data_IF_866867050701
#
_entry.id   IF_866867050701
#
_cell.length_a   1.000
_cell.length_b   1.000
_cell.length_c   1.000
_cell.angle_alpha   90.00
_cell.angle_beta   90.00
_cell.angle_gamma   90.00
#
_symmetry.space_group_name_H-M   'P 1'
#
loop_
_entity.id
_entity.type
_entity.pdbx_description
1 polymer ?
#
# COMPACT_ATOMS: atom_id res chain seq x y z
N UNK A 1 -20.31 44.92 81.71
CA UNK A 1 -21.25 46.36 81.84
C UNK A 1 -22.27 46.12 80.52
N UNK A 2 -23.29 45.74 81.32
CA UNK A 2 -24.81 46.04 80.62
C UNK A 2 -25.09 47.26 79.72
N UNK A 3 -26.21 46.75 79.06
CA UNK A 3 -27.67 47.73 78.19
C UNK A 3 -27.19 47.92 76.60
N UNK A 4 -28.52 47.31 75.93
CA UNK A 4 -29.55 48.07 75.82
C UNK A 4 -30.40 46.83 74.90
N UNK A 5 -32.03 46.69 74.96
CA UNK A 5 -32.73 46.53 73.92
C UNK A 5 -33.60 47.80 72.87
N UNK A 6 -34.10 46.90 71.74
CA UNK A 6 -35.04 47.69 71.34
C UNK A 6 -34.99 48.32 69.97
N UNK A 7 -35.93 48.25 68.97
CA UNK A 7 -37.50 47.57 69.09
C UNK A 7 -37.79 47.21 67.33
N UNK A 8 -38.38 46.53 67.10
CA UNK A 8 -39.48 45.59 66.19
C UNK A 8 -39.69 46.85 64.76
N UNK A 9 -39.38 46.50 63.59
CA UNK A 9 -40.98 46.26 62.54
C UNK A 9 -40.71 45.07 61.61
N UNK A 10 -41.94 44.57 61.85
CA UNK A 10 -42.13 42.83 60.61
C UNK A 10 -42.57 43.22 59.74
N UNK A 11 -41.58 42.66 58.36
CA UNK A 11 -42.53 41.96 57.63
C UNK A 11 -42.23 40.90 56.83
N UNK A 12 -42.86 39.33 56.59
CA UNK A 12 -42.22 38.16 56.63
C UNK A 12 -43.21 37.97 55.60
N UNK A 13 -43.21 36.49 54.87
CA UNK A 13 -42.46 36.07 53.85
C UNK A 13 -41.82 35.74 52.69
N UNK A 14 -40.84 35.64 52.25
CA UNK A 14 -40.89 34.36 51.28
C UNK A 14 -39.93 33.53 51.51
N UNK A 15 -39.83 32.07 51.38
CA UNK A 15 -39.08 31.47 51.66
C UNK A 15 -37.51 31.34 50.83
N UNK A 16 -36.84 31.53 51.72
CA UNK A 16 -34.94 30.85 51.22
C UNK A 16 -34.48 29.95 51.91
N UNK A 17 -34.32 28.13 51.90
CA UNK A 17 -33.86 27.67 52.48
C UNK A 17 -33.67 26.19 51.52
N UNK A 18 -32.91 25.13 51.19
CA UNK A 18 -32.54 24.25 50.63
C UNK A 18 -32.28 24.67 49.02
N UNK A 19 -30.52 24.16 48.39
CA UNK A 19 -29.65 23.21 49.40
C UNK A 19 -28.66 23.22 48.61
N UNK A 20 -27.58 22.92 49.53
CA UNK A 20 -26.20 22.52 47.99
C UNK A 20 -26.24 21.48 47.43
N UNK A 21 -25.96 21.40 46.05
CA UNK A 21 -25.92 20.36 45.16
C UNK A 21 -25.22 20.82 44.01
N UNK A 22 -24.47 21.30 43.88
CA UNK A 22 -23.20 21.44 42.59
C UNK A 22 -23.30 20.40 42.08
N UNK A 23 -23.41 19.26 41.81
CA UNK A 23 -23.52 18.24 40.63
C UNK A 23 -22.89 18.96 39.48
N UNK A 24 -20.99 18.89 39.75
CA UNK A 24 -20.69 18.81 38.30
C UNK A 24 -21.09 17.51 37.68
N UNK A 25 -22.07 18.01 36.75
CA UNK A 25 -22.17 17.14 35.48
C UNK A 25 -20.81 16.91 34.79
N UNK A 26 -19.92 15.97 34.94
CA UNK A 26 -19.02 15.50 34.06
C UNK A 26 -19.70 15.44 32.71
N UNK A 27 -20.09 16.40 31.92
CA UNK A 27 -20.27 15.52 30.34
C UNK A 27 -19.08 15.01 30.22
N UNK A 28 -18.62 13.54 30.39
CA UNK A 28 -17.76 12.77 29.35
C UNK A 28 -18.54 13.04 28.10
N UNK A 29 -17.75 14.12 27.66
CA UNK A 29 -17.36 13.63 26.32
C UNK A 29 -16.94 12.28 25.40
N UNK A 30 -17.70 11.39 26.11
CA UNK A 30 -17.45 9.94 24.97
C UNK A 30 -17.01 10.42 24.08
N UNK A 31 -15.77 10.51 23.37
CA UNK A 31 -15.08 10.91 21.85
C UNK A 31 -15.99 9.34 21.03
N UNK A 32 -16.70 10.17 20.96
CA UNK A 32 -17.65 8.94 19.42
C UNK A 32 -16.36 9.49 18.71
N UNK A 33 -14.89 8.05 19.07
CA UNK A 33 -14.27 7.99 18.05
C UNK A 33 -15.59 7.02 16.93
N UNK A 34 -15.73 7.87 16.42
CA UNK A 34 -16.07 7.33 14.57
C UNK A 34 -15.29 6.49 14.86
N UNK A 35 -15.25 4.89 14.78
CA UNK A 35 -14.65 4.53 13.52
C UNK A 35 -14.93 4.88 12.23
N UNK A 36 -14.54 5.60 11.69
CA UNK A 36 -13.92 5.68 10.45
C UNK A 36 -13.37 4.28 10.56
N UNK A 37 -14.20 3.36 9.66
CA UNK A 37 -13.99 2.19 9.08
C UNK A 37 -13.08 2.45 7.73
N UNK A 38 -11.60 2.85 8.11
CA UNK A 38 -11.10 2.92 6.90
C UNK A 38 -11.86 2.17 5.92
N UNK A 39 -12.39 2.60 4.35
CA UNK A 39 -12.78 1.39 3.38
C UNK A 39 -11.92 0.25 3.20
N UNK A 40 -12.70 -0.20 2.68
CA UNK A 40 -12.41 -1.67 3.04
C UNK A 40 -11.36 -1.52 1.58
N UNK A 41 -9.83 -1.78 2.02
CA UNK A 41 -8.90 -1.81 1.70
C UNK A 41 -8.45 -2.61 0.78
N UNK A 42 -7.39 -2.98 -0.25
CA UNK A 42 -6.59 -4.29 -0.74
C UNK A 42 -5.76 -4.74 0.31
N UNK A 43 -5.66 -6.30 0.28
CA UNK A 43 -5.03 -6.72 1.37
C UNK A 43 -4.10 -7.69 0.39
N UNK A 44 -2.74 -7.60 0.52
CA UNK A 44 -1.50 -8.14 0.09
C UNK A 44 -1.15 -9.37 0.67
N UNK A 45 -1.57 -10.38 0.16
CA UNK A 45 -0.88 -12.00 1.09
C UNK A 45 0.20 -12.41 0.15
N UNK A 46 1.28 -12.59 1.17
CA UNK A 46 2.34 -13.54 0.37
C UNK A 46 2.21 -15.02 0.45
N UNK A 47 1.97 -15.79 -0.03
CA UNK A 47 2.42 -17.07 -0.30
C UNK A 47 3.83 -17.40 -0.61
N UNK A 48 4.38 -18.25 0.50
CA UNK A 48 5.73 -18.29 0.70
C UNK A 48 5.87 -20.36 0.65
N UNK A 49 4.76 -20.79 -0.20
CA UNK A 49 4.84 -22.55 0.20
C UNK A 49 5.60 -22.94 -1.53
N UNK A 50 6.44 -22.06 -2.05
CA UNK A 50 7.01 -22.37 -3.19
C UNK A 50 8.47 -21.40 -2.93
N UNK A 51 8.93 -21.12 -1.73
CA UNK A 51 10.17 -20.64 -1.54
C UNK A 51 11.07 -21.61 -1.60
N UNK A 52 11.46 -22.67 -2.23
CA UNK A 52 12.12 -23.49 -2.58
C UNK A 52 13.95 -23.59 -2.38
N UNK A 53 14.51 -21.76 -2.43
CA UNK A 53 15.25 -21.45 -2.37
C UNK A 53 15.67 -20.72 -1.17
N UNK A 54 14.84 -21.28 -0.42
CA UNK A 54 14.94 -20.53 1.31
C UNK A 54 14.95 -18.79 1.43
N UNK A 55 14.62 -17.99 0.40
CA UNK A 55 14.83 -16.80 0.23
C UNK A 55 14.04 -16.21 1.05
N UNK A 56 13.16 -16.50 1.90
CA UNK A 56 12.12 -16.13 2.85
C UNK A 56 12.18 -16.92 3.94
N UNK A 57 12.84 -17.92 4.07
CA UNK A 57 12.72 -18.94 5.08
C UNK A 57 13.58 -19.28 5.87
N UNK A 58 13.40 -19.83 6.62
CA UNK A 58 14.96 -20.06 8.03
C UNK A 58 15.18 -18.88 8.47
N UNK A 59 16.76 -18.70 7.90
CA UNK A 59 17.40 -17.60 9.04
C UNK A 59 16.89 -16.00 8.14
N UNK A 60 16.33 -16.47 7.31
CA UNK A 60 16.02 -15.44 6.38
C UNK A 60 14.76 -14.55 6.15
N UNK A 61 13.84 -15.45 7.00
CA UNK A 61 12.30 -15.04 7.81
C UNK A 61 11.90 -13.55 7.97
N UNK A 62 13.31 -12.80 8.46
CA UNK A 62 12.98 -11.52 8.56
C UNK A 62 12.58 -10.46 7.65
N UNK A 63 12.83 -11.20 6.28
CA UNK A 63 12.85 -10.41 4.95
C UNK A 63 11.17 -10.39 4.69
N UNK A 64 10.04 -11.03 5.26
CA UNK A 64 8.51 -11.13 5.00
C UNK A 64 8.22 -9.71 5.54
N UNK A 65 9.01 -8.89 6.71
CA UNK A 65 8.69 -7.97 6.82
C UNK A 65 8.89 -6.87 6.17
N UNK A 66 9.95 -6.81 5.33
CA UNK A 66 10.42 -5.77 4.93
C UNK A 66 9.68 -6.21 3.31
N UNK A 67 9.22 -7.12 3.26
CA UNK A 67 8.15 -7.25 1.60
C UNK A 67 6.69 -6.75 1.65
N UNK A 68 6.34 -7.10 3.17
CA UNK A 68 5.07 -6.52 4.14
C UNK A 68 5.72 -4.85 3.58
N UNK A 69 6.71 -3.91 4.17
CA UNK A 69 6.38 -2.95 3.83
C UNK A 69 6.30 -1.75 2.47
N UNK A 70 6.60 -2.66 1.43
CA UNK A 70 6.88 -2.93 -0.02
C UNK A 70 5.26 -3.02 -0.33
N UNK A 71 4.39 -3.94 0.18
CA UNK A 71 2.88 -4.18 -0.10
C UNK A 71 2.45 -2.55 0.54
N UNK A 72 2.69 -2.27 1.47
CA UNK A 72 2.42 -1.19 2.06
C UNK A 72 2.15 0.05 1.27
N UNK A 73 2.84 0.37 0.34
CA UNK A 73 2.89 1.19 -0.60
C UNK A 73 1.53 1.25 -1.55
N UNK A 74 0.83 0.21 -1.34
CA UNK A 74 -0.30 -0.53 -2.50
C UNK A 74 -1.46 -0.60 -1.37
N UNK A 75 -1.10 -1.07 -0.37
CA UNK A 75 -2.40 -1.54 0.69
C UNK A 75 -2.78 -0.16 1.06
N UNK A 76 -2.34 1.21 1.47
CA UNK A 76 -2.23 2.32 2.24
C UNK A 76 -3.02 3.72 1.22
N UNK A 77 -3.01 3.13 -0.11
CA UNK A 77 -3.08 4.27 -0.95
C UNK A 77 -4.52 3.34 -2.42
N UNK A 78 -4.67 1.94 -2.21
CA UNK A 78 -5.43 1.48 -3.32
C UNK A 78 -6.77 1.05 -2.24
N UNK A 79 -8.01 1.82 -2.71
CA UNK A 79 -8.99 1.59 -1.90
C UNK A 79 -10.23 0.80 -2.43
N UNK A 80 -9.81 0.07 -3.69
CA UNK A 80 -10.79 -1.01 -4.13
C UNK A 80 -11.77 -2.12 -3.06
N UNK A 81 -12.44 -2.51 -2.83
CA UNK A 81 -13.45 -3.87 -2.49
C UNK A 81 -13.72 -5.12 -3.36
N UNK A 82 -13.13 -5.87 -3.43
CA UNK A 82 -12.95 -6.88 -4.08
C UNK A 82 -13.65 -8.03 -2.86
N UNK A 83 -14.79 -8.87 -4.30
CA UNK A 83 -15.47 -10.00 -3.87
C UNK A 83 -14.72 -10.86 -3.22
N UNK A 84 -15.34 -12.16 -2.74
CA UNK A 84 -14.25 -12.92 -2.28
C UNK A 84 -14.38 -14.15 -3.68
N UNK A 85 -13.62 -14.64 -4.45
CA UNK A 85 -13.40 -15.86 -5.19
C UNK A 85 -13.16 -17.03 -4.73
N UNK A 86 -14.77 -17.87 -4.22
CA UNK A 86 -14.88 -18.41 -3.42
C UNK A 86 -15.58 -19.60 -4.42
N UNK A 87 -15.43 -20.92 -4.30
CA UNK A 87 -16.47 -21.73 -5.47
C UNK A 87 -17.32 -22.90 -4.46
N UNK A 88 -18.60 -22.35 -5.00
CA UNK A 88 -19.46 -23.53 -4.13
C UNK A 88 -20.08 -24.78 -5.00
N UNK A 89 -20.43 -25.36 -4.19
CA UNK A 89 -20.55 -26.93 -4.73
C UNK A 89 -21.01 -26.91 -5.95
N UNK A 90 -20.04 -27.93 -7.03
CA UNK A 90 -20.13 -27.67 -8.44
C UNK A 90 -19.72 -26.95 -9.12
N UNK A 91 -18.96 -25.50 -8.69
CA UNK A 91 -18.13 -24.36 -9.02
C UNK A 91 -16.27 -24.89 -8.93
N UNK A 92 -15.39 -24.65 -10.05
CA UNK A 92 -14.28 -24.09 -9.47
C UNK A 92 -13.96 -23.27 -10.19
N UNK A 93 -12.73 -22.58 -9.42
CA UNK A 93 -11.85 -21.67 -9.99
C UNK A 93 -10.37 -22.28 -9.61
N UNK A 94 -9.38 -21.82 -10.93
CA UNK A 94 -8.49 -22.32 -10.84
C UNK A 94 -7.41 -21.19 -11.23
N UNK A 95 -6.62 -21.10 -10.61
CA UNK A 95 -5.18 -20.03 -11.02
C UNK A 95 -4.32 -20.71 -11.33
N UNK A 96 -3.30 -19.94 -12.02
CA UNK A 96 -2.17 -20.46 -12.37
C UNK A 96 -1.09 -19.60 -12.98
N UNK A 97 0.44 -19.82 -12.47
CA UNK A 97 1.57 -18.29 -11.76
C UNK A 97 2.61 -19.74 -12.38
N UNK A 98 3.49 -18.67 -12.97
CA UNK A 98 5.05 -18.90 -12.61
C UNK A 98 5.63 -19.52 -11.12
N UNK A 99 6.32 -20.33 -11.41
CA UNK A 99 6.80 -20.98 -10.35
C UNK A 99 7.68 -19.80 -9.63
N UNK A 100 7.86 -19.32 -8.57
CA UNK A 100 9.17 -18.19 -7.99
C UNK A 100 10.35 -18.84 -7.52
N UNK A 101 10.52 -19.63 -7.52
CA UNK A 101 11.83 -21.04 -7.85
C UNK A 101 12.08 -21.87 -8.61
N UNK A 102 11.52 -21.38 -9.77
CA UNK A 102 11.74 -21.86 -10.69
C UNK A 102 10.80 -21.24 -12.16
N UNK A 103 11.92 -19.83 -12.63
CA UNK A 103 10.56 -19.28 -13.70
C UNK A 103 10.34 -19.70 -15.03
N UNK A 104 11.21 -20.99 -15.54
CA UNK A 104 10.79 -21.85 -16.48
C UNK A 104 9.32 -22.75 -16.23
N UNK A 105 9.19 -23.05 -14.88
CA UNK A 105 7.65 -24.27 -14.48
C UNK A 105 6.87 -22.86 -14.32
N UNK A 106 5.30 -23.50 -14.65
CA UNK A 106 4.19 -22.68 -14.62
C UNK A 106 3.56 -24.12 -13.74
N UNK A 107 3.10 -23.21 -12.78
CA UNK A 107 1.99 -23.73 -11.56
C UNK A 107 0.53 -23.65 -11.83
N UNK A 108 -0.22 -24.58 -12.40
CA UNK A 108 -1.66 -24.97 -11.98
C UNK A 108 -2.33 -25.16 -10.80
N UNK A 109 -3.18 -24.62 -9.85
CA UNK A 109 -4.34 -24.76 -8.99
C UNK A 109 -5.45 -24.68 -9.09
N UNK A 110 -6.48 -26.01 -8.55
CA UNK A 110 -7.70 -25.88 -9.16
C UNK A 110 -8.44 -26.12 -7.47
N UNK A 111 -9.94 -25.61 -7.51
CA UNK A 111 -10.38 -25.03 -6.31
C UNK A 111 -9.89 -24.49 -5.59
N UNK A 112 -9.55 -23.26 -6.07
CA UNK A 112 -8.48 -22.11 -5.40
C UNK A 112 -9.81 -21.31 -4.57
N UNK A 113 -9.58 -20.89 -3.39
CA UNK A 113 -10.34 -19.83 -2.96
C UNK A 113 -9.55 -18.43 -2.89
N UNK A 114 -9.71 -17.04 -3.20
CA UNK A 114 -9.33 -15.64 -3.17
C UNK A 114 -10.30 -14.94 -1.82
N UNK A 115 -9.64 -14.83 -0.69
CA UNK A 115 -10.38 -13.93 0.37
C UNK A 115 -10.64 -12.48 -0.31
N UNK A 116 -11.62 -11.64 0.32
CA UNK A 116 -12.31 -10.61 0.10
C UNK A 116 -11.18 -9.47 0.50
N UNK A 117 -11.16 -8.67 -0.69
CA UNK A 117 -10.06 -7.66 -0.69
C UNK A 117 -8.33 -8.79 -0.97
N UNK A 118 -8.39 -9.66 -0.82
CA UNK A 118 -7.03 -10.17 -1.63
C UNK A 118 -6.73 -10.32 -2.72
N UNK A 119 -5.28 -9.95 -2.89
CA UNK A 119 -4.44 -10.20 -3.30
C UNK A 119 -3.04 -11.29 -3.27
N UNK A 120 -3.28 -12.29 -3.68
CA UNK A 120 -2.74 -13.37 -3.29
C UNK A 120 -1.20 -13.45 -4.29
N UNK A 121 -0.26 -13.44 -3.52
CA UNK A 121 1.31 -13.32 -4.12
C UNK A 121 1.82 -14.85 -3.71
N UNK A 122 2.46 -15.56 -4.82
CA UNK A 122 3.27 -16.45 -4.14
C UNK A 122 4.81 -15.98 -4.54
N UNK A 123 5.67 -16.11 -3.50
CA UNK A 123 6.73 -15.53 -3.90
C UNK A 123 8.15 -16.42 -2.96
N UNK A 124 9.55 -15.88 -4.03
CA UNK A 124 10.49 -16.90 -3.51
C UNK A 124 11.46 -16.22 -4.67
N UNK A 125 12.72 -17.18 -4.78
CA UNK A 125 13.69 -16.80 -5.76
C UNK A 125 14.26 -17.73 -7.11
N UNK A 126 14.58 -17.35 -7.68
CA UNK A 126 15.27 -17.96 -8.74
C UNK A 126 16.11 -17.55 -9.70
N UNK A 127 17.88 -18.13 -10.43
CA UNK A 127 18.45 -17.68 -10.88
C UNK A 127 18.00 -16.63 -11.95
N UNK A 128 17.64 -15.54 -12.19
CA UNK A 128 17.16 -14.71 -13.35
C UNK A 128 18.13 -14.34 -14.43
N UNK A 129 19.26 -14.12 -14.27
CA UNK A 129 20.46 -13.62 -15.25
C UNK A 129 20.32 -12.45 -15.77
N UNK A 130 21.09 -11.77 -16.45
CA UNK A 130 20.94 -10.60 -17.42
C UNK A 130 20.79 -9.21 -16.34
N UNK A 131 21.25 -9.01 -15.64
CA UNK A 131 20.52 -8.01 -14.45
C UNK A 131 19.99 -7.70 -14.20
N UNK A 132 18.24 -8.74 -14.09
CA UNK A 132 17.18 -8.82 -13.62
C UNK A 132 17.18 -9.03 -11.95
N UNK A 133 16.47 -7.93 -11.18
CA UNK A 133 16.61 -8.50 -9.89
C UNK A 133 14.96 -9.23 -9.46
N UNK A 134 14.23 -8.63 -9.75
CA UNK A 134 12.88 -9.38 -10.00
C UNK A 134 12.34 -9.65 -11.02
N UNK A 135 11.11 -10.45 -11.16
CA UNK A 135 10.09 -10.99 -12.21
C UNK A 135 8.44 -10.91 -11.36
N UNK A 136 7.98 -10.17 -11.67
CA UNK A 136 6.41 -10.27 -11.35
C UNK A 136 5.36 -10.08 -12.21
N UNK A 137 5.08 -11.51 -11.95
CA UNK A 137 3.79 -11.00 -13.48
C UNK A 137 2.47 -11.62 -12.59
N UNK A 138 1.49 -10.99 -13.71
CA UNK A 138 0.11 -11.60 -13.13
C UNK A 138 -0.21 -13.07 -13.21
N UNK A 139 -1.62 -13.32 -12.65
CA UNK A 139 -1.68 -14.90 -12.67
C UNK A 139 -2.68 -15.21 -13.34
N UNK A 140 -2.21 -16.16 -14.50
CA UNK A 140 -3.53 -16.80 -14.86
C UNK A 140 -5.10 -17.23 -14.16
N UNK A 141 -5.77 -17.82 -14.79
CA UNK A 141 -6.86 -18.01 -14.67
C UNK A 141 -8.16 -18.88 -15.59
N UNK A 142 -8.86 -19.68 -14.38
CA UNK A 142 -9.55 -20.38 -15.25
C UNK A 142 -11.57 -20.50 -14.26
N UNK A 143 -12.28 -20.66 -14.91
CA UNK A 143 -13.58 -20.61 -13.84
C UNK A 143 -14.26 -22.18 -15.09
N UNK A 144 -14.82 -22.77 -14.10
CA UNK A 144 -15.67 -24.36 -14.26
C UNK A 144 -17.23 -23.32 -14.85
N UNK A 145 -18.10 -23.34 -15.62
CA UNK A 145 -19.22 -22.25 -15.60
C UNK A 145 -20.40 -22.80 -15.49
N UNK A 146 -20.56 -22.29 -14.49
CA UNK A 146 -22.34 -21.92 -13.15
C UNK A 146 -22.73 -21.06 -13.51
N UNK A 147 -23.92 -21.02 -14.77
CA UNK A 147 -25.10 -19.67 -14.98
C UNK A 147 -25.55 -19.36 -13.49
N UNK A 148 -25.01 -18.11 -13.17
CA UNK A 148 -25.52 -17.76 -11.83
C UNK A 148 -25.14 -17.85 -10.14
N UNK A 149 -24.05 -18.98 -10.53
CA UNK A 149 -23.42 -19.02 -8.96
C UNK A 149 -22.74 -17.85 -8.00
N UNK A 150 -22.71 -17.65 -6.73
CA UNK A 150 -21.90 -16.48 -6.48
C UNK A 150 -20.13 -16.44 -6.74
N UNK A 151 -19.68 -17.41 -7.38
CA UNK A 151 -18.59 -17.30 -8.05
C UNK A 151 -18.15 -16.59 -9.16
N UNK A 152 -19.54 -16.85 -10.32
CA UNK A 152 -19.62 -16.38 -11.30
C UNK A 152 -19.37 -14.70 -11.20
N UNK A 153 -20.26 -14.77 -10.21
CA UNK A 153 -20.41 -12.99 -10.19
C UNK A 153 -19.48 -12.20 -9.19
N UNK A 154 -18.91 -12.85 -8.48
CA UNK A 154 -17.28 -12.35 -8.08
C UNK A 154 -16.38 -12.09 -8.98
N UNK A 155 -16.39 -13.16 -9.62
CA UNK A 155 -15.41 -13.31 -10.93
C UNK A 155 -15.93 -12.19 -12.16
N UNK A 156 -16.61 -11.89 -12.35
CA UNK A 156 -17.37 -10.64 -13.37
C UNK A 156 -16.84 -9.53 -13.08
N UNK A 157 -17.03 -9.33 -11.60
CA UNK A 157 -16.56 -8.33 -10.93
C UNK A 157 -15.47 -8.20 -10.61
N UNK A 158 -14.47 -8.76 -10.52
CA UNK A 158 -13.32 -8.80 -10.45
C UNK A 158 -12.17 -8.49 -11.51
N UNK A 159 -12.83 -9.13 -12.44
CA UNK A 159 -12.46 -9.34 -14.01
C UNK A 159 -12.16 -8.04 -14.80
N UNK A 160 -13.09 -6.68 -14.44
CA UNK A 160 -12.75 -5.49 -14.65
C UNK A 160 -11.12 -4.67 -14.34
N UNK A 161 -10.93 -5.25 -12.83
CA UNK A 161 -9.58 -5.13 -12.50
C UNK A 161 -8.23 -5.39 -13.35
N UNK A 162 -7.08 -4.74 -12.96
CA UNK A 162 -5.70 -4.86 -13.59
C UNK A 162 -5.21 -6.69 -13.29
N UNK A 163 -5.49 -6.96 -11.83
CA UNK A 163 -5.56 -8.47 -11.50
C UNK A 163 -6.51 -8.78 -10.83
N UNK A 164 -7.06 -9.61 -11.41
CA UNK A 164 -8.14 -10.59 -10.86
C UNK A 164 -7.96 -11.01 -9.40
N UNK A 165 -6.89 -11.70 -9.12
CA UNK A 165 -6.28 -12.58 -8.27
C UNK A 165 -4.45 -12.59 -7.11
N UNK A 166 -3.96 -11.95 -8.11
CA UNK A 166 -3.08 -11.66 -7.97
C UNK A 166 -1.63 -12.30 -9.16
N UNK A 167 -1.06 -13.24 -8.50
CA UNK A 167 0.08 -13.83 -9.27
C UNK A 167 1.62 -14.33 -8.46
N UNK A 168 2.63 -14.00 -8.75
CA UNK A 168 3.97 -14.50 -8.52
C UNK A 168 4.79 -13.58 -8.51
N UNK A 169 5.97 -13.54 -8.00
CA UNK A 169 6.86 -12.54 -8.09
C UNK A 169 8.22 -14.17 -7.63
N UNK A 170 9.51 -14.08 -8.58
CA UNK A 170 11.11 -14.40 -8.39
C UNK A 170 11.93 -13.33 -8.07
N UNK A 171 12.47 -13.10 -7.37
CA UNK A 171 13.40 -12.52 -6.68
C UNK A 171 14.94 -13.02 -7.73
N UNK A 172 15.95 -12.29 -7.67
CA UNK A 172 16.86 -13.12 -8.36
C UNK A 172 17.69 -13.49 -6.78
N UNK A 173 18.13 -14.84 -6.88
CA UNK A 173 19.51 -15.24 -6.40
C UNK A 173 20.07 -14.22 -4.80
N UNK A 174 19.87 -14.60 -3.88
CA UNK A 174 21.23 -13.92 -3.04
C UNK A 174 22.18 -14.38 -3.21
N UNK A 175 23.17 -13.38 -3.58
CA UNK A 175 24.40 -13.73 -3.86
C UNK A 175 25.28 -14.23 -2.34
N UNK A 176 25.51 -15.09 -2.76
CA UNK A 176 26.48 -16.08 -1.93
C UNK A 176 28.08 -17.03 -2.58
N UNK A 177 29.12 -16.77 -2.49
CA UNK A 177 30.55 -17.28 -3.07
C UNK A 177 30.27 -18.49 -3.66
N UNK A 178 29.68 -19.30 -2.76
CA UNK A 178 29.82 -20.83 -2.60
C UNK A 178 28.34 -21.27 -3.62
N UNK A 179 27.06 -20.90 -3.48
CA UNK A 179 26.06 -21.35 -3.86
C UNK A 179 25.68 -20.42 -5.06
N UNK A 180 26.04 -19.28 -4.97
CA UNK A 180 25.38 -18.20 -6.02
C UNK A 180 25.97 -17.15 -6.74
N UNK A 181 27.20 -17.57 -7.12
CA UNK A 181 28.27 -16.56 -6.75
C UNK A 181 27.81 -15.53 -7.96
N UNK A 182 26.85 -15.60 -9.18
CA UNK A 182 26.03 -14.15 -9.93
C UNK A 182 24.84 -13.49 -9.45
N UNK A 183 24.24 -14.57 -7.96
CA UNK A 183 23.30 -14.22 -7.38
C UNK A 183 23.68 -12.10 -7.01
N UNK A 184 22.31 -11.30 -6.75
CA UNK A 184 22.07 -10.27 -5.68
C UNK A 184 22.92 -9.66 -4.96
N UNK A 185 23.36 -8.69 -4.76
CA UNK A 185 23.82 -8.29 -3.39
C UNK A 185 22.57 -7.36 -2.52
N UNK A 186 21.50 -8.01 -1.93
CA UNK A 186 20.44 -7.20 -1.56
C UNK A 186 20.84 -6.72 -0.14
N UNK A 187 20.44 -5.60 -0.02
CA UNK A 187 19.91 -4.72 1.03
C UNK A 187 18.73 -5.17 1.25
N UNK A 188 18.48 -5.44 2.69
CA UNK A 188 17.20 -5.67 3.38
C UNK A 188 16.59 -4.74 4.33
N UNK A 189 17.12 -3.38 4.07
CA UNK A 189 16.69 -2.55 5.35
C UNK A 189 15.50 -2.22 5.15
N UNK A 190 14.88 -1.56 5.96
CA UNK A 190 13.63 -1.29 6.28
C UNK A 190 13.56 0.58 5.70
N UNK A 191 14.76 1.14 5.78
CA UNK A 191 15.52 2.38 5.36
C UNK A 191 16.98 1.89 4.61
N UNK A 192 18.02 3.56 4.13
CA UNK A 192 18.58 3.40 3.86
C UNK A 192 20.05 3.36 4.73
N UNK A 193 19.52 3.12 5.62
CA UNK A 193 20.87 2.94 6.57
C UNK A 193 22.39 1.97 6.21
N UNK A 194 22.50 1.78 5.71
CA UNK A 194 24.06 1.05 5.96
C UNK A 194 23.56 0.28 3.80
N UNK A 195 22.33 1.13 3.20
CA UNK A 195 22.97 1.12 1.58
C UNK A 195 23.95 0.69 0.95
N UNK A 196 24.77 0.06 0.57
CA UNK A 196 25.77 0.30 0.23
C UNK A 196 25.74 0.52 -1.50
N UNK A 197 26.67 1.03 -1.92
CA UNK A 197 26.76 1.33 -3.71
C UNK A 197 26.73 0.37 -4.66
N UNK A 198 26.93 -0.80 -4.44
CA UNK A 198 27.40 -1.99 -4.65
C UNK A 198 25.57 -2.99 -4.63
N UNK A 199 24.60 -1.96 -3.43
CA UNK A 199 23.65 -3.18 -3.56
C UNK A 199 22.59 -2.87 -3.93
N UNK A 200 21.62 -3.76 -4.39
CA UNK A 200 20.11 -3.75 -4.85
C UNK A 200 19.01 -3.51 -3.61
N UNK A 201 18.43 -2.47 -3.97
CA UNK A 201 17.60 -2.23 -2.34
C UNK A 201 16.27 -2.66 -2.80
N UNK A 202 16.14 -4.11 -1.82
CA UNK A 202 15.02 -4.78 -1.97
C UNK A 202 14.06 -4.33 -1.79
N UNK A 203 13.57 -3.33 -1.10
CA UNK A 203 11.80 -2.46 -1.24
C UNK A 203 11.48 -1.95 -2.61
N UNK A 204 12.75 -1.63 -3.07
CA UNK A 204 12.43 -0.91 -4.56
C UNK A 204 11.85 -1.90 -5.74
N UNK A 205 12.57 -3.33 -5.65
CA UNK A 205 12.59 -4.14 -6.27
C UNK A 205 11.15 -4.58 -6.35
N UNK A 206 10.81 -5.05 -4.74
CA UNK A 206 9.40 -5.33 -4.32
C UNK A 206 8.55 -4.63 -4.79
N UNK A 207 8.42 -3.35 -4.77
CA UNK A 207 7.66 -2.47 -4.86
C UNK A 207 7.33 -2.32 -6.79
N UNK A 208 8.05 -2.45 -7.50
CA UNK A 208 8.63 -2.50 -8.60
C UNK A 208 7.46 -4.15 -9.39
N UNK A 209 8.03 -5.34 -8.75
CA UNK A 209 7.75 -6.37 -9.36
C UNK A 209 5.88 -6.09 -8.21
N UNK A 210 5.42 -6.07 -7.42
CA UNK A 210 4.28 -6.42 -6.74
C UNK A 210 3.65 -5.41 -7.83
N UNK A 211 3.63 -4.30 -8.69
CA UNK A 211 3.06 -3.29 -9.14
C UNK A 211 2.72 -3.98 -10.56
N UNK A 212 3.64 -4.60 -10.73
CA UNK A 212 3.50 -6.07 -12.69
C UNK A 212 2.49 -6.78 -12.19
N UNK A 213 2.65 -7.19 -11.34
CA UNK A 213 1.51 -8.24 -10.01
C UNK A 213 0.00 -8.00 -10.41
N UNK A 214 -0.08 -6.33 -10.16
CA UNK A 214 -1.24 -5.66 -9.60
C UNK A 214 -1.92 -5.66 -11.36
N UNK A 215 -0.76 -5.47 -12.62
CA UNK A 215 -1.36 -5.18 -13.50
C UNK A 215 -0.80 -4.40 -14.69
N UNK A 216 0.31 -3.19 -13.72
CA UNK A 216 1.02 -2.34 -14.54
C UNK A 216 2.03 -2.70 -15.18
N UNK A 217 2.34 -2.36 -16.33
CA UNK A 217 2.84 -2.89 -17.57
C UNK A 217 2.46 -4.38 -18.60
N UNK A 218 1.77 -5.47 -17.66
CA UNK A 218 0.96 -6.43 -17.85
C UNK A 218 -0.15 -6.87 -17.93
N UNK A 219 -1.30 -5.74 -17.83
CA UNK A 219 -2.54 -6.27 -17.98
C UNK A 219 -2.80 -5.30 -19.22
N UNK A 220 -4.04 -6.25 -19.52
CA UNK A 220 -4.79 -5.86 -21.11
C UNK A 220 -5.62 -4.52 -20.43
N UNK A 221 -5.82 -3.85 -19.25
CA UNK A 221 -6.06 -2.67 -18.93
C UNK A 221 -5.07 -1.91 -19.86
N UNK A 222 -4.27 -1.82 -19.39
CA UNK A 222 -2.61 -1.24 -19.36
C UNK A 222 -2.40 -1.23 -21.10
N UNK A 223 -2.31 -2.46 -21.88
CA UNK A 223 -2.51 -2.26 -23.28
C UNK A 223 -3.50 -1.49 -24.10
N UNK A 224 -4.63 -1.26 -23.34
CA UNK A 224 -5.58 -0.82 -23.99
C UNK A 224 -5.53 0.84 -24.55
N UNK A 225 -4.32 1.19 -23.50
CA UNK A 225 -4.50 2.49 -23.03
C UNK A 225 -2.88 2.95 -23.24
N UNK A 226 -2.21 1.91 -24.65
CA UNK A 226 -0.94 2.53 -24.82
C UNK A 226 -1.15 2.56 -26.38
N UNK A 227 -0.68 3.60 -26.99
CA UNK A 227 -0.11 3.92 -28.31
C UNK A 227 1.13 4.23 -29.13
N UNK A 228 1.49 3.48 -29.49
CA UNK A 228 2.91 3.65 -29.79
C UNK A 228 3.94 3.16 -28.86
N UNK A 229 4.53 4.00 -28.98
CA UNK A 229 6.11 3.90 -27.51
C UNK A 229 5.34 5.12 -26.55
N UNK A 230 3.98 5.52 -26.12
CA UNK A 230 3.41 6.53 -25.02
C UNK A 230 2.04 5.38 -24.91
N UNK A 231 1.75 5.72 -22.68
CA UNK A 231 0.93 5.19 -22.30
C UNK A 231 -0.17 6.14 -22.32
N UNK A 232 -1.03 6.77 -22.63
CA UNK A 232 -2.26 7.47 -22.99
C UNK A 232 -3.90 7.34 -21.85
N UNK A 233 -2.79 6.91 -20.45
CA UNK A 233 -3.83 7.51 -19.45
C UNK A 233 -3.93 8.87 -19.14
N UNK A 234 -5.32 9.10 -18.62
CA UNK A 234 -5.73 10.45 -18.72
C UNK A 234 -5.21 11.12 -16.81
N UNK A 235 -5.10 10.09 -16.18
CA UNK A 235 -4.13 10.70 -14.81
C UNK A 235 -2.70 10.43 -14.97
N UNK A 236 -2.40 10.11 -15.64
CA UNK A 236 -0.88 9.80 -16.00
C UNK A 236 -0.32 11.03 -16.64
N UNK A 237 -1.21 11.59 -17.42
CA UNK A 237 -0.79 12.47 -18.79
C UNK A 237 -0.89 13.65 -18.21
N UNK A 238 -2.31 13.82 -17.09
CA UNK A 238 -2.31 15.23 -16.29
C UNK A 238 -1.23 15.81 -14.84
N UNK A 239 -0.22 14.50 -14.65
CA UNK A 239 0.87 14.24 -14.14
C UNK A 239 2.35 14.52 -14.52
N UNK A 240 1.86 13.81 -15.53
CA UNK A 240 3.06 14.04 -16.49
C UNK A 240 3.28 15.46 -17.53
N UNK A 241 1.81 16.06 -17.76
CA UNK A 241 2.24 17.29 -18.31
C UNK A 241 1.62 16.86 -20.07
N UNK A 242 1.36 15.61 -20.40
CA UNK A 242 1.43 15.16 -21.96
C UNK A 242 1.54 13.87 -21.77
N UNK A 243 2.01 13.38 -23.20
CA UNK A 243 1.63 11.52 -23.00
C UNK A 243 3.03 11.30 -22.70
N UNK A 244 2.88 10.19 -21.42
CA UNK A 244 4.14 9.23 -20.93
C UNK A 244 4.84 8.34 -21.84
N UNK A 245 6.21 8.79 -21.75
CA UNK A 245 7.29 7.41 -22.56
C UNK A 245 7.20 6.55 -22.15
N UNK A 246 7.19 5.34 -23.22
CA UNK A 246 7.27 4.29 -22.71
C UNK A 246 8.56 3.76 -23.27
N UNK A 247 9.12 2.63 -21.73
CA UNK A 247 10.05 1.36 -22.52
C UNK A 247 9.88 -0.04 -22.92
N UNK A 248 8.84 -0.45 -23.50
CA UNK A 248 8.12 -1.25 -23.27
C UNK A 248 7.12 -1.35 -22.10
N UNK A 249 6.88 -2.19 -21.26
CA UNK A 249 5.69 -2.63 -20.32
C UNK A 249 5.83 -1.02 -19.46
N UNK A 250 7.44 -0.57 -19.61
CA UNK A 250 7.39 0.19 -18.40
C UNK A 250 7.67 1.93 -18.72
N UNK A 251 7.58 2.64 -17.39
CA UNK A 251 8.04 4.04 -18.35
C UNK A 251 9.08 4.29 -18.38
N UNK A 252 9.62 5.36 -19.68
CA UNK A 252 11.04 5.44 -20.10
C UNK A 252 11.51 6.12 -18.76
N UNK A 253 12.78 5.73 -18.91
CA UNK A 253 14.19 5.66 -17.89
C UNK A 253 14.70 7.26 -17.61
N UNK A 254 14.32 8.07 -18.65
CA UNK A 254 14.11 9.50 -18.37
C UNK A 254 12.95 10.22 -17.87
N UNK A 255 11.88 9.66 -17.14
CA UNK A 255 10.59 10.06 -16.43
C UNK A 255 11.31 10.08 -15.26
N UNK A 256 10.52 12.11 -14.70
CA UNK A 256 10.88 11.82 -13.45
C UNK A 256 10.10 12.68 -13.18
N UNK A 257 9.17 12.37 -12.03
CA UNK A 257 8.27 12.83 -11.13
C UNK A 257 8.58 14.13 -10.06
N UNK A 258 8.68 15.13 -9.50
CA UNK A 258 9.11 15.77 -8.76
C UNK A 258 10.69 15.95 -8.49
N UNK A 259 11.40 15.41 -8.93
CA UNK A 259 12.97 15.48 -9.08
C UNK A 259 13.39 13.97 -8.66
N UNK A 260 12.07 13.16 -8.95
CA UNK A 260 12.13 11.43 -8.10
C UNK A 260 11.80 10.94 -9.65
N UNK A 261 12.85 9.92 -9.44
CA UNK A 261 12.85 8.86 -10.55
C UNK A 261 11.71 7.63 -10.42
N UNK A 262 11.44 7.38 -11.18
CA UNK A 262 9.67 6.51 -11.11
C UNK A 262 10.28 5.71 -10.59
N UNK A 263 8.92 4.78 -9.93
CA UNK A 263 9.16 2.97 -9.57
C UNK A 263 9.24 2.26 -10.60
N UNK A 264 8.22 2.33 -11.51
CA UNK A 264 8.20 1.71 -12.98
C UNK A 264 9.21 1.71 -14.03
N UNK A 265 10.36 2.65 -13.87
CA UNK A 265 10.86 2.36 -15.37
C UNK A 265 11.99 0.95 -15.23
N UNK A 266 12.78 1.07 -16.08
CA UNK A 266 13.46 -0.42 -16.03
C UNK A 266 14.85 -0.91 -15.91
N UNK A 267 15.51 0.51 -14.40
CA UNK A 267 16.56 0.60 -14.26
C UNK A 267 16.64 0.86 -12.48
N UNK A 268 17.20 0.42 -11.83
CA UNK A 268 17.49 0.76 -10.41
C UNK A 268 19.13 1.03 -10.58
N UNK A 269 19.47 2.07 -9.62
CA UNK A 269 20.87 2.57 -9.61
C UNK A 269 21.51 1.91 -8.12
N UNK A 270 22.37 0.89 -8.28
CA UNK A 270 22.28 0.40 -6.77
C UNK A 270 23.53 1.25 -6.09
N UNK A 271 22.49 0.88 -4.67
CA UNK A 271 22.67 2.02 -3.83
C UNK A 271 22.00 2.93 -3.20
N UNK A 272 20.68 3.26 -4.24
CA UNK A 272 19.14 4.02 -4.17
C UNK A 272 18.07 3.62 -4.04
N UNK A 273 17.55 3.53 -3.36
CA UNK A 273 16.11 3.65 -3.54
C UNK A 273 15.25 4.57 -3.79
N UNK A 274 14.19 3.77 -5.01
CA UNK A 274 13.54 4.31 -5.50
C UNK A 274 11.79 3.61 -5.00
N UNK A 275 11.43 4.58 -4.97
CA UNK A 275 9.70 4.76 -4.50
C UNK A 275 8.25 4.89 -5.28
N UNK A 276 7.11 4.30 -5.13
CA UNK A 276 6.30 4.62 -5.59
C UNK A 276 5.88 6.48 -5.73
N UNK A 277 6.07 6.94 -7.04
CA UNK A 277 6.07 8.15 -7.52
C UNK A 277 4.22 8.54 -7.52
N UNK A 278 4.12 9.56 -7.69
CA UNK A 278 2.27 10.32 -8.05
C UNK A 278 2.08 9.68 -9.54
N UNK A 279 2.91 9.63 -10.21
CA UNK A 279 3.02 9.28 -11.95
C UNK A 279 2.84 7.34 -11.80
N UNK A 280 3.64 6.51 -10.91
CA UNK A 280 3.16 5.11 -10.46
C UNK A 280 2.02 5.34 -10.00
N UNK A 281 1.23 5.76 -9.31
CA UNK A 281 0.16 5.69 -8.76
C UNK A 281 -1.17 6.08 -9.40
N UNK A 282 -0.55 7.46 -10.47
CA UNK A 282 -1.57 7.75 -11.63
C UNK A 282 -1.63 6.32 -12.97
N UNK A 283 -0.50 5.62 -12.76
CA UNK A 283 -0.76 4.35 -14.28
C UNK A 283 -1.45 3.43 -13.39
N UNK A 284 -1.82 3.11 -11.98
CA UNK A 284 -2.65 2.06 -11.39
C UNK A 284 -3.78 2.82 -11.45
N UNK A 285 -3.72 4.11 -10.85
CA UNK A 285 -5.40 4.51 -11.50
C UNK A 285 -6.17 4.18 -12.97
N UNK A 286 -4.88 4.42 -13.96
CA UNK A 286 -5.40 4.70 -15.52
C UNK A 286 -5.55 3.64 -15.73
N UNK A 287 -5.45 2.35 -15.12
CA UNK A 287 -5.83 0.79 -15.20
C UNK A 287 -6.65 0.01 -14.63
N UNK A 288 -7.25 0.61 -13.51
CA UNK A 288 -8.61 0.70 -12.71
C UNK A 288 -8.72 0.65 -11.74
N UNK A 289 -7.47 0.63 -10.63
CA UNK A 289 -7.31 0.82 -9.53
C UNK A 289 -8.20 1.74 -9.14
N UNK A 290 -8.64 1.62 -7.75
CA UNK A 290 -9.41 3.12 -7.07
C UNK A 290 -8.26 3.83 -6.09
N UNK A 291 -7.27 4.72 -6.59
CA UNK A 291 -6.42 5.18 -6.14
C UNK A 291 -6.46 6.48 -5.07
N UNK A 292 -6.00 6.56 -3.93
CA UNK A 292 -6.56 7.44 -2.94
C UNK A 292 -5.55 8.85 -3.22
N UNK A 293 -6.82 9.77 -3.58
CA UNK A 293 -6.50 11.15 -4.02
C UNK A 293 -5.36 11.79 -3.21
N UNK A 294 -5.11 11.60 -2.03
CA UNK A 294 -3.90 12.14 -1.08
C UNK A 294 -2.59 12.06 -1.79
N UNK A 295 -2.44 11.02 -2.60
CA UNK A 295 -1.05 10.74 -3.22
C UNK A 295 -0.62 12.09 -4.28
N UNK A 296 -1.71 12.60 -4.82
CA UNK A 296 -1.71 13.75 -5.71
C UNK A 296 -1.55 14.70 -5.48
N UNK A 297 -2.14 15.32 -4.14
CA UNK A 297 -1.99 16.54 -3.42
C UNK A 297 -0.39 17.01 -2.25
N UNK A 298 0.21 15.99 -2.13
CA UNK A 298 1.73 15.97 -1.21
C UNK A 298 2.86 15.29 -2.63
N UNK A 299 3.70 16.64 -2.96
CA UNK A 299 5.15 16.12 -3.11
C UNK A 299 5.81 14.98 -2.08
N UNK A 300 5.91 13.72 -2.86
CA UNK A 300 6.34 12.62 -2.28
C UNK A 300 7.08 12.75 -1.17
N UNK A 301 7.53 13.00 -0.34
CA UNK A 301 8.77 12.13 0.03
C UNK A 301 7.99 11.65 2.02
N UNK A 302 7.37 10.65 1.49
CA UNK A 302 7.02 9.81 2.81
C UNK A 302 7.47 8.03 2.82
N UNK A 303 8.59 7.58 3.25
CA UNK A 303 8.89 5.89 3.84
C UNK A 303 7.65 6.21 4.63
N UNK A 304 6.73 5.12 4.22
CA UNK A 304 5.57 4.30 5.49
C UNK A 304 6.29 3.93 6.63
N UNK A 305 7.54 3.74 6.48
CA UNK A 305 7.91 3.34 7.83
C UNK A 305 8.22 5.05 9.39
N UNK A 306 7.75 6.28 8.62
CA UNK A 306 7.08 6.72 9.35
C UNK A 306 5.95 7.28 9.55
N UNK A 307 5.08 6.64 10.09
CA UNK A 307 3.99 6.59 10.37
C UNK A 307 4.05 8.23 11.37
N UNK A 308 3.10 8.79 10.41
CA UNK A 308 1.90 10.25 10.26
C UNK A 308 3.00 11.30 11.22
N UNK A 309 3.30 12.00 10.75
CA UNK A 309 4.22 13.22 10.81
C UNK A 309 4.28 14.29 9.75
N UNK A 310 3.84 14.34 8.76
CA UNK A 310 3.72 15.83 8.01
C UNK A 310 2.13 15.66 7.36
N UNK A 311 1.21 15.89 8.52
CA UNK A 311 0.04 16.80 8.60
C UNK A 311 -0.10 17.93 9.54
N UNK A 312 0.68 18.80 8.95
CA UNK A 312 1.53 20.01 10.71
C UNK A 312 2.11 21.30 9.84
N UNK A 313 2.09 21.37 8.55
CA UNK A 313 3.06 22.50 8.18
C UNK A 313 2.45 23.58 7.13
N UNK A 314 0.55 23.00 6.42
CA UNK A 314 0.10 24.13 5.81
C UNK A 314 -1.36 24.22 6.61
N UNK A 315 -1.73 25.53 6.84
CA UNK A 315 -3.18 26.00 7.41
C UNK A 315 -2.84 26.21 8.95
N UNK A 316 -2.23 27.26 9.20
CA UNK A 316 -2.46 27.78 10.54
C UNK A 316 -3.94 27.78 11.00
N UNK A 317 -3.87 27.81 11.94
CA UNK A 317 -4.76 28.22 13.30
C UNK A 317 -4.22 29.09 14.45
N UNK A 318 -3.93 30.13 14.26
CA UNK A 318 -4.04 30.66 15.89
C UNK A 318 -4.08 30.48 17.17
N UNK A 319 -3.00 29.74 17.77
CA UNK A 319 -2.93 29.16 19.05
C UNK A 319 -1.31 29.29 19.50
N UNK A 320 -0.50 29.88 19.17
CA UNK A 320 1.08 29.56 19.20
C UNK A 320 1.69 31.00 19.54
N UNK A 321 1.08 31.49 20.17
CA UNK A 321 1.29 32.69 20.61
C UNK A 321 1.60 33.18 22.43
N UNK A 322 1.78 32.00 23.61
CA UNK A 322 1.86 32.23 24.93
C UNK A 322 2.35 31.54 25.84
N UNK A 323 3.93 31.16 24.92
CA UNK A 323 4.91 30.23 25.22
C UNK A 323 6.02 30.94 25.13
N UNK A 324 6.48 32.56 24.59
CA UNK A 324 7.75 33.04 24.92
C UNK A 324 7.66 34.41 25.25
N UNK A 325 6.83 34.39 26.18
CA UNK A 325 7.03 35.76 26.95
C UNK A 325 7.26 34.74 28.64
N UNK A 326 8.87 34.68 28.92
CA UNK A 326 9.48 35.24 30.04
C UNK A 326 10.69 34.43 30.19
N UNK A 327 11.49 35.05 29.27
CA UNK A 327 12.68 35.05 29.61
C UNK A 327 13.16 36.52 30.12
N UNK A 328 13.98 36.77 31.62
CA UNK A 328 14.64 38.06 32.33
C UNK A 328 13.99 38.89 32.86
N UNK A 329 14.71 39.12 34.25
CA UNK A 329 16.24 38.91 34.31
C UNK A 329 16.53 37.98 34.96
#
# INVERSE_FOLDING_TARGET
MTFSKGINFMFSPYYSRLLFGSSLTVLSLQSLVGQIQKAEAININFDYTYDDNSFFSGTNYGRRNILDQAASYFENYINDSLPALQPSSGEIFGIAFTDPSDTTTNISLTNRTIAQNEILIFVGSDELNSNTLGLGTNGGHSIGYYPNGSLHLAYEARKTEASLWGGSISFDLEYNASTSPNGTKWHFGSDQTGLDNDEADFVSVAIHEIAHVMGFGTSSNWNSIVSGTNFTGSKSQQIHNGLVPLNGGHWHDSVTIDGLETAMDTTITSGTRKLMTRLDYAGMEDIGWDVDSEVYTIPFEFSPSLGICAVGIIFGTKKAWSVWKNQKP
#
